data_IF_532880294227
#
_entry.id   IF_532880294227
#
_cell.length_a   1.000
_cell.length_b   1.000
_cell.length_c   1.000
_cell.angle_alpha   90.00
_cell.angle_beta   90.00
_cell.angle_gamma   90.00
#
_symmetry.space_group_name_H-M   'P 1'
#
loop_
_entity.id
_entity.type
_entity.pdbx_description
1 polymer ?
#
# COMPACT_ATOMS: atom_id res chain seq x y z
N UNK A 1 22.20 6.97 -12.72
CA UNK A 1 22.10 5.75 -12.33
C UNK A 1 20.65 5.08 -12.28
N UNK A 2 20.20 3.93 -13.00
CA UNK A 2 19.02 3.02 -13.52
C UNK A 2 18.53 2.60 -11.94
N UNK A 3 17.92 3.25 -11.19
CA UNK A 3 17.21 3.42 -10.51
C UNK A 3 16.24 1.97 -10.53
N UNK A 4 16.15 0.97 -9.64
CA UNK A 4 15.28 -0.13 -9.92
C UNK A 4 13.58 -0.16 -10.00
N UNK A 5 12.92 -0.01 -11.06
CA UNK A 5 11.67 0.30 -11.12
C UNK A 5 10.73 -0.74 -10.78
N UNK A 6 9.76 -0.28 -9.97
CA UNK A 6 8.51 -1.12 -9.91
C UNK A 6 7.84 -1.09 -10.84
N UNK A 7 7.63 -2.39 -11.89
CA UNK A 7 6.84 -2.36 -12.91
C UNK A 7 4.98 -2.03 -12.41
N UNK A 8 4.90 -3.15 -11.47
CA UNK A 8 3.62 -3.33 -10.80
C UNK A 8 2.86 -3.50 -9.64
N UNK A 9 1.86 -3.50 -8.87
CA UNK A 9 2.05 -3.92 -7.71
C UNK A 9 2.07 -5.41 -8.01
N UNK A 10 2.39 -6.00 -6.64
CA UNK A 10 2.62 -7.75 -6.37
C UNK A 10 2.24 -8.30 -5.16
N UNK A 11 1.42 -7.65 -4.73
CA UNK A 11 0.49 -8.09 -3.37
C UNK A 11 1.57 -7.42 -1.87
N UNK A 12 1.07 -8.34 -0.91
CA UNK A 12 1.96 -8.07 0.52
C UNK A 12 3.18 -8.46 0.48
N UNK A 13 3.89 -8.33 0.87
CA UNK A 13 5.55 -9.75 1.14
C UNK A 13 5.68 -9.17 2.84
N UNK A 14 5.96 -10.37 3.78
CA UNK A 14 6.56 -10.26 4.77
C UNK A 14 8.04 -10.06 5.09
N UNK A 15 8.58 -9.13 6.14
CA UNK A 15 9.69 -8.90 5.76
C UNK A 15 10.54 -9.00 7.11
N UNK A 16 9.37 -8.43 7.74
CA UNK A 16 10.10 -8.21 9.21
C UNK A 16 8.79 -7.99 10.57
N UNK A 17 9.40 -8.07 11.77
CA UNK A 17 7.86 -8.01 12.84
C UNK A 17 8.38 -5.99 13.00
N UNK A 18 7.17 -5.86 13.46
CA UNK A 18 7.50 -4.58 14.51
C UNK A 18 8.60 -4.61 15.43
N UNK A 19 9.69 -3.64 15.89
CA UNK A 19 10.85 -3.85 16.37
C UNK A 19 12.29 -4.34 15.96
N UNK A 20 12.28 -4.71 14.86
CA UNK A 20 13.42 -5.14 13.92
C UNK A 20 13.45 -6.66 14.35
N UNK A 21 12.87 -7.71 14.32
CA UNK A 21 12.56 -9.30 14.63
C UNK A 21 12.77 -9.52 13.49
N UNK A 22 13.19 -10.69 12.73
CA UNK A 22 13.31 -11.23 11.56
C UNK A 22 11.99 -12.01 11.57
N UNK A 23 11.59 -11.35 10.51
CA UNK A 23 9.97 -12.74 10.04
C UNK A 23 10.99 -13.80 9.95
N UNK A 24 10.76 -14.98 10.74
CA UNK A 24 11.54 -16.32 11.03
C UNK A 24 10.81 -17.12 10.30
N UNK A 25 9.43 -17.00 9.31
CA UNK A 25 8.49 -17.62 8.67
C UNK A 25 6.97 -18.07 9.78
N UNK A 26 6.88 -17.24 10.74
CA UNK A 26 5.96 -17.37 11.26
C UNK A 26 4.40 -17.29 10.38
N UNK A 27 4.09 -18.41 9.93
CA UNK A 27 2.88 -18.32 9.53
C UNK A 27 1.95 -20.13 10.08
N UNK A 28 0.41 -19.62 9.82
CA UNK A 28 -0.33 -20.61 10.37
C UNK A 28 -1.22 -21.59 8.88
N UNK A 29 -1.55 -22.99 9.29
CA UNK A 29 -2.10 -23.42 8.81
C UNK A 29 -3.82 -23.24 8.53
N UNK A 30 -4.65 -22.81 7.76
CA UNK A 30 -5.56 -22.55 7.91
C UNK A 30 -6.60 -23.19 6.82
N UNK A 31 -7.85 -24.03 6.89
CA UNK A 31 -8.29 -24.66 6.33
C UNK A 31 -9.23 -23.51 5.27
N UNK A 32 -9.21 -24.46 3.79
CA UNK A 32 -10.07 -23.66 2.48
C UNK A 32 -11.52 -24.88 2.41
N UNK A 33 -11.94 -24.00 2.04
CA UNK A 33 -13.70 -24.25 1.72
C UNK A 33 -13.52 -25.75 0.62
N UNK A 34 -14.23 -26.32 0.70
CA UNK A 34 -14.46 -27.76 -0.48
C UNK A 34 -14.74 -27.01 -1.41
N UNK A 35 -14.68 -26.46 -2.56
CA UNK A 35 -14.82 -26.48 -3.93
C UNK A 35 -14.82 -24.58 -3.55
N UNK A 36 -14.28 -23.98 -3.19
CA UNK A 36 -14.01 -22.10 -2.78
C UNK A 36 -13.81 -21.92 -4.42
N UNK A 37 -14.72 -21.15 -5.00
CA UNK A 37 -14.79 -20.50 -6.14
C UNK A 37 -14.35 -19.17 -6.72
N UNK A 38 -13.55 -18.98 -5.47
CA UNK A 38 -11.96 -17.52 -6.02
C UNK A 38 -11.04 -18.33 -5.22
N UNK A 39 -10.16 -17.44 -6.87
CA UNK A 39 -8.80 -17.54 -6.58
C UNK A 39 -8.50 -16.84 -5.14
N UNK A 40 -7.10 -17.37 -4.99
CA UNK A 40 -6.18 -16.69 -3.28
C UNK A 40 -4.83 -16.88 -4.19
N UNK A 41 -4.30 -15.46 -4.34
CA UNK A 41 -2.53 -15.32 -5.15
C UNK A 41 -1.90 -15.12 -3.68
N UNK A 42 -0.22 -15.38 -3.91
CA UNK A 42 0.44 -15.03 -3.05
C UNK A 42 0.61 -13.43 -2.97
N UNK A 43 0.18 -12.61 -1.48
CA UNK A 43 0.42 -11.65 -1.47
C UNK A 43 -1.14 -11.27 -1.11
N UNK A 44 -2.17 -12.06 -1.17
CA UNK A 44 -3.26 -11.60 -1.08
C UNK A 44 -3.74 -11.49 0.76
N UNK A 45 -4.94 -10.27 1.06
CA UNK A 45 -4.99 -10.20 2.41
C UNK A 45 -6.44 -10.99 2.14
N UNK A 46 -6.23 -11.99 3.50
CA UNK A 46 -7.12 -12.73 3.81
C UNK A 46 -7.94 -12.88 5.24
N UNK A 47 -9.35 -13.51 5.24
CA UNK A 47 -9.83 -13.22 6.71
C UNK A 47 -10.41 -14.68 6.90
N UNK A 48 -11.31 -14.67 7.46
CA UNK A 48 -11.60 -16.01 8.33
C UNK A 48 -13.40 -15.80 8.25
N UNK A 49 -13.77 -16.76 7.15
CA UNK A 49 -15.72 -16.74 7.66
C UNK A 49 -15.87 -18.39 7.29
N UNK A 50 -16.91 -18.21 8.87
CA UNK A 50 -17.07 -19.74 9.29
C UNK A 50 -16.46 -20.90 9.72
N UNK A 51 -14.88 -20.47 9.56
CA UNK A 51 -13.99 -21.05 10.06
C UNK A 51 -12.76 -21.56 8.85
N UNK A 52 -13.26 -21.07 7.46
CA UNK A 52 -12.36 -20.90 6.19
C UNK A 52 -11.77 -19.92 6.00
N UNK A 53 -10.49 -19.81 5.14
CA UNK A 53 -9.87 -18.64 4.63
C UNK A 53 -10.85 -18.56 3.70
N UNK A 54 -11.24 -17.21 3.34
CA UNK A 54 -11.64 -16.36 2.03
C UNK A 54 -10.77 -15.23 1.42
N UNK A 55 -10.39 -15.04 0.67
CA UNK A 55 -10.08 -13.78 -0.02
C UNK A 55 -10.62 -12.15 0.41
N UNK A 56 -9.95 -11.37 1.59
CA UNK A 56 -10.48 -9.87 1.16
C UNK A 56 -10.83 -9.16 -0.21
N UNK A 57 -11.49 -8.88 -0.52
CA UNK A 57 -11.43 -7.77 -1.34
C UNK A 57 -11.42 -5.95 -0.87
N UNK A 58 -10.18 -5.62 -0.88
CA UNK A 58 -10.11 -4.38 -0.35
C UNK A 58 -10.91 -3.51 -1.16
N UNK A 59 -12.31 -3.02 -0.77
CA UNK A 59 -12.90 -2.10 -1.78
C UNK A 59 -12.24 -0.53 -1.02
N UNK A 60 -12.74 0.44 -1.94
CA UNK A 60 -12.27 1.77 -1.62
C UNK A 60 -13.94 2.19 -2.09
N UNK A 61 -14.28 2.55 -1.39
CA UNK A 61 -15.36 3.58 -1.34
C UNK A 61 -15.31 4.55 0.07
N UNK A 62 -16.20 5.30 0.05
CA UNK A 62 -16.50 6.36 1.05
C UNK A 62 -16.62 5.45 2.69
N UNK A 63 -16.58 4.00 2.26
CA UNK A 63 -16.95 3.17 3.77
C UNK A 63 -16.29 1.82 3.28
N UNK A 64 -14.89 2.29 2.75
CA UNK A 64 -13.59 1.08 2.63
C UNK A 64 -13.70 0.56 3.55
N UNK A 65 -14.28 -0.46 4.17
CA UNK A 65 -14.04 -1.29 4.99
C UNK A 65 -13.04 -2.37 4.27
N UNK A 66 -12.08 -2.64 4.22
CA UNK A 66 -11.17 -3.56 4.13
C UNK A 66 -12.36 -4.61 4.99
N UNK A 67 -12.28 -5.58 4.74
CA UNK A 67 -12.90 -7.21 4.97
C UNK A 67 -14.45 -6.17 6.66
N UNK A 68 -15.59 -5.84 6.05
CA UNK A 68 -16.32 -6.10 7.22
C UNK A 68 -16.38 -7.24 8.04
N UNK A 69 -15.37 -8.44 7.95
CA UNK A 69 -15.20 -9.51 7.98
C UNK A 69 -13.99 -9.78 9.26
N UNK A 70 -12.83 -8.29 8.96
CA UNK A 70 -11.34 -8.18 9.68
C UNK A 70 -10.70 -9.44 9.38
N UNK A 71 -9.73 -8.82 8.63
CA UNK A 71 -8.45 -9.37 7.93
C UNK A 71 -7.43 -9.76 9.09
N UNK A 72 -7.52 -11.67 9.01
CA UNK A 72 -6.71 -12.33 9.67
C UNK A 72 -5.01 -12.52 8.81
N UNK A 73 -4.57 -12.07 8.12
CA UNK A 73 -3.26 -11.98 7.53
C UNK A 73 -2.80 -11.84 5.95
N UNK A 74 -1.62 -12.38 5.48
CA UNK A 74 -1.85 -12.18 3.65
C UNK A 74 -1.13 -13.91 3.54
N UNK A 75 -2.02 -14.40 2.25
CA UNK A 75 -2.03 -15.77 1.92
C UNK A 75 -0.69 -15.82 1.54
N UNK A 76 0.18 -16.71 1.94
CA UNK A 76 1.69 -17.13 1.20
C UNK A 76 1.79 -18.55 0.23
N UNK A 77 0.23 -19.32 0.33
CA UNK A 77 0.39 -20.25 -0.50
C UNK A 77 -0.88 -21.26 0.11
N UNK A 78 -0.60 -22.49 -0.78
CA UNK A 78 -1.57 -23.42 -0.40
C UNK A 78 -0.97 -24.76 -0.11
N UNK A 79 -1.73 -25.96 0.35
CA UNK A 79 -1.55 -27.02 -0.04
C UNK A 79 -2.45 -27.86 0.13
N UNK A 80 -3.23 -28.79 -0.78
CA UNK A 80 -4.07 -29.68 -1.08
C UNK A 80 -3.68 -31.11 -2.20
N UNK A 81 -4.68 -32.11 -2.17
CA UNK A 81 -4.81 -33.22 -2.52
C UNK A 81 -5.32 -33.24 -4.09
N UNK A 82 -4.98 -33.05 -4.96
CA UNK A 82 -5.09 -32.15 -6.44
C UNK A 82 -6.25 -33.98 -6.65
N UNK A 83 -7.45 -33.16 -7.03
CA UNK A 83 -8.51 -34.25 -7.09
C UNK A 83 -8.19 -34.77 -8.39
N UNK A 84 -8.02 -34.38 -9.50
CA UNK A 84 -7.61 -35.10 -10.85
C UNK A 84 -6.08 -36.73 -10.26
N UNK A 85 -4.95 -36.31 -10.21
CA UNK A 85 -4.16 -36.49 -10.04
C UNK A 85 -3.77 -37.48 -8.62
N UNK A 86 -4.51 -37.13 -7.94
CA UNK A 86 -4.18 -37.89 -6.58
C UNK A 86 -3.16 -37.52 -5.66
N UNK A 87 -2.42 -36.60 -5.99
CA UNK A 87 -0.83 -36.15 -5.63
C UNK A 87 -0.95 -35.18 -4.57
N UNK A 88 -0.55 -35.20 -3.51
CA UNK A 88 -0.25 -33.61 -2.67
C UNK A 88 0.62 -32.60 -3.69
N UNK A 89 -0.23 -31.62 -3.77
CA UNK A 89 0.03 -30.16 -4.32
C UNK A 89 0.45 -29.27 -3.62
N UNK A 90 1.92 -28.63 -3.74
CA UNK A 90 1.88 -27.36 -2.76
C UNK A 90 1.84 -25.91 -4.17
N UNK A 91 1.17 -25.26 -3.82
CA UNK A 91 0.43 -24.14 -4.73
C UNK A 91 0.92 -23.01 -4.16
N UNK A 92 1.91 -21.58 -5.10
CA UNK A 92 1.73 -20.63 -4.75
C UNK A 92 0.25 -19.64 -4.58
N UNK A 93 -0.88 -20.46 -5.29
CA UNK A 93 -2.05 -19.81 -5.58
C UNK A 93 -3.34 -20.64 -5.20
N UNK A 94 -4.27 -20.41 -4.79
CA UNK A 94 -5.70 -21.33 -5.02
C UNK A 94 -6.23 -21.16 -5.73
N UNK A 95 -6.60 -22.51 -7.20
CA UNK A 95 -7.54 -22.22 -8.29
C UNK A 95 -8.65 -22.38 -7.68
N UNK A 96 -9.37 -21.27 -8.14
CA UNK A 96 -11.03 -21.23 -8.01
C UNK A 96 -11.76 -22.91 -8.18
N UNK A 97 -12.72 -23.29 -7.36
CA UNK A 97 -13.34 -24.11 -7.84
C UNK A 97 -12.62 -25.72 -7.61
N UNK A 98 -11.54 -25.82 -7.02
CA UNK A 98 -10.91 -27.02 -6.71
C UNK A 98 -11.46 -27.61 -5.83
N UNK A 99 -11.88 -29.02 -5.79
CA UNK A 99 -12.49 -29.93 -5.05
C UNK A 99 -11.97 -30.67 -4.46
N UNK A 100 -10.82 -30.25 -3.44
CA UNK A 100 -9.93 -30.79 -2.68
C UNK A 100 -10.80 -30.67 -0.84
N UNK A 101 -10.93 -31.40 -0.36
CA UNK A 101 -11.33 -32.06 1.15
C UNK A 101 -10.39 -31.00 1.49
N UNK A 102 -9.06 -31.18 2.09
CA UNK A 102 -8.20 -31.48 2.40
C UNK A 102 -6.66 -30.43 2.33
N UNK A 103 -7.79 -29.19 1.94
CA UNK A 103 -7.46 -28.01 1.39
C UNK A 103 -6.64 -26.79 3.02
N UNK A 104 -5.38 -26.86 2.96
CA UNK A 104 -4.90 -25.76 3.82
C UNK A 104 -3.93 -24.26 3.21
N UNK A 105 -4.36 -23.12 3.62
CA UNK A 105 -3.88 -22.27 2.97
C UNK A 105 -2.69 -21.81 4.01
N UNK A 106 -1.60 -21.41 4.03
CA UNK A 106 -0.43 -21.23 4.87
C UNK A 106 -0.54 -19.42 4.49
N UNK A 107 -0.59 -18.53 5.49
CA UNK A 107 -0.99 -17.56 6.37
C UNK A 107 -0.02 -16.94 7.08
N UNK A 108 0.26 -15.69 6.80
CA UNK A 108 1.00 -14.86 7.89
C UNK A 108 0.23 -14.11 8.72
N UNK A 109 -0.43 -14.52 10.04
CA UNK A 109 -1.37 -13.74 10.65
C UNK A 109 -1.03 -13.02 12.12
N UNK A 110 0.56 -12.93 12.20
CA UNK A 110 0.96 -12.28 13.59
C UNK A 110 0.38 -11.05 12.53
N UNK A 111 -0.05 -10.03 13.68
CA UNK A 111 -0.60 -8.92 13.80
C UNK A 111 0.68 -8.13 13.59
N UNK A 112 1.42 -8.03 14.12
CA UNK A 112 3.02 -7.10 14.33
C UNK A 112 4.09 -7.41 13.03
N UNK A 113 3.56 -8.44 11.67
CA UNK A 113 4.25 -8.84 10.66
C UNK A 113 4.09 -6.99 9.87
N UNK A 114 5.74 -6.81 9.20
CA UNK A 114 5.74 -5.65 8.69
C UNK A 114 5.84 -6.19 7.32
N UNK A 115 4.96 -5.76 6.29
CA UNK A 115 4.74 -5.89 4.57
C UNK A 115 5.18 -4.81 3.78
N UNK A 116 6.22 -5.33 2.74
CA UNK A 116 6.73 -4.60 2.28
C UNK A 116 5.70 -4.46 0.80
N UNK A 117 5.42 -3.46 0.42
CA UNK A 117 4.15 -3.50 -0.42
C UNK A 117 4.33 -2.30 -1.80
N UNK A 118 3.64 -2.43 -2.60
CA UNK A 118 3.84 -1.55 -3.68
C UNK A 118 2.40 -0.27 -3.70
N UNK A 119 2.69 0.39 -3.75
CA UNK A 119 1.55 1.59 -3.87
C UNK A 119 1.01 1.58 -5.69
N UNK A 120 -0.62 1.20 -5.39
CA UNK A 120 -1.23 1.16 -6.79
C UNK A 120 -1.50 3.00 -6.89
N UNK A 121 -1.79 3.51 -8.08
CA UNK A 121 -2.12 4.86 -8.61
C UNK A 121 -3.21 5.04 -8.48
N UNK A 122 -4.51 4.02 -8.94
CA UNK A 122 -5.67 4.00 -8.68
C UNK A 122 -6.09 2.83 -7.82
N UNK A 123 -7.31 2.40 -7.62
CA UNK A 123 -7.83 1.21 -7.26
C UNK A 123 -8.09 0.23 -8.60
N UNK A 124 -7.81 -0.49 -8.00
CA UNK A 124 -7.62 -1.69 -9.14
C UNK A 124 -7.04 -1.65 -10.79
N UNK A 125 -5.74 -1.05 -9.86
CA UNK A 125 -4.33 -0.68 -11.30
C UNK A 125 -3.08 -1.75 -10.88
N UNK A 126 -3.05 -2.11 -11.55
CA UNK A 126 -1.65 -1.99 -11.64
C UNK A 126 -0.31 -0.83 -11.83
N UNK A 127 -0.86 -0.35 -11.92
CA UNK A 127 -0.01 0.93 -12.71
C UNK A 127 0.45 1.89 -10.92
N UNK A 128 1.77 1.72 -10.90
CA UNK A 128 2.67 2.52 -9.91
C UNK A 128 1.99 4.38 -9.61
N UNK A 129 1.72 4.14 -8.02
CA UNK A 129 1.69 5.47 -7.33
C UNK A 129 2.93 5.80 -6.33
N UNK A 130 2.84 6.74 -5.36
CA UNK A 130 3.90 7.11 -4.62
C UNK A 130 3.19 7.46 -3.55
N UNK A 131 3.81 7.63 -2.79
CA UNK A 131 3.83 7.57 -0.98
C UNK A 131 4.55 8.90 -0.49
N UNK A 132 4.52 9.94 0.30
CA UNK A 132 5.35 10.86 0.77
C UNK A 132 5.44 10.54 2.49
N UNK A 133 7.08 11.13 2.28
CA UNK A 133 7.36 11.15 4.14
C UNK A 133 6.66 11.76 5.20
N UNK A 134 5.51 12.53 5.17
CA UNK A 134 4.44 12.97 5.75
C UNK A 134 3.71 12.46 6.16
N UNK A 135 3.42 10.44 5.17
CA UNK A 135 2.26 10.28 5.12
C UNK A 135 2.96 8.71 6.51
N UNK A 136 4.10 8.91 6.74
CA UNK A 136 4.42 7.77 7.77
C UNK A 136 3.41 8.03 8.98
N UNK A 137 3.24 6.85 9.56
CA UNK A 137 2.41 7.07 10.73
C UNK A 137 0.92 7.41 10.37
N UNK A 138 0.32 7.65 9.17
CA UNK A 138 -1.34 7.76 9.09
C UNK A 138 -1.72 5.94 8.50
N UNK A 139 -2.93 5.82 8.32
CA UNK A 139 -3.35 4.89 7.72
C UNK A 139 -3.67 5.21 6.52
N UNK A 140 -3.85 3.74 5.67
CA UNK A 140 -3.84 3.87 4.23
C UNK A 140 -4.87 2.44 3.59
N UNK A 141 -5.52 2.96 2.70
CA UNK A 141 -6.48 1.96 2.01
C UNK A 141 -5.62 1.07 1.30
N UNK A 142 -6.15 -0.54 0.94
CA UNK A 142 -5.52 -1.44 -0.25
C UNK A 142 -6.68 -1.05 -1.12
N UNK A 143 -5.65 -1.20 -2.46
CA UNK A 143 -6.07 -1.43 -3.44
C UNK A 143 -6.64 -3.01 -4.14
N UNK A 144 -7.39 -3.59 -4.32
CA UNK A 144 -7.80 -4.70 -4.92
C UNK A 144 -7.47 -5.03 -6.56
N UNK A 145 -6.58 -5.95 -6.72
CA UNK A 145 -6.96 -6.31 -7.92
C UNK A 145 -6.69 -8.02 -8.13
N UNK A 146 -7.48 -8.71 -9.11
CA UNK A 146 -7.33 -9.95 -9.42
C UNK A 146 -5.41 -10.42 -10.23
N UNK A 147 -5.13 -11.46 -9.25
CA UNK A 147 -3.33 -11.80 -9.25
C UNK A 147 -3.33 -12.27 -10.81
N UNK A 148 -2.04 -12.86 -11.14
CA UNK A 148 -1.58 -13.45 -12.11
C UNK A 148 -1.84 -15.07 -12.38
N UNK A 149 -2.74 -15.65 -13.12
CA UNK A 149 -2.72 -17.59 -12.96
C UNK A 149 -1.43 -17.70 -13.54
N UNK A 150 -1.11 -17.42 -14.01
CA UNK A 150 0.51 -17.78 -14.51
C UNK A 150 1.75 -17.88 -13.60
N UNK A 151 1.63 -16.86 -12.99
CA UNK A 151 2.77 -16.51 -11.93
C UNK A 151 2.43 -17.04 -10.36
N UNK A 152 0.88 -16.80 -10.15
CA UNK A 152 0.67 -17.04 -8.77
C UNK A 152 0.65 -15.54 -7.95
N UNK A 153 1.08 -14.98 -8.28
CA UNK A 153 1.13 -13.61 -7.63
C UNK A 153 -0.30 -12.47 -7.93
N UNK A 154 -0.34 -11.91 -6.22
CA UNK A 154 -1.28 -10.78 -6.41
C UNK A 154 -0.82 -9.65 -7.29
N UNK A 155 -2.16 -9.42 -7.42
CA UNK A 155 -1.50 -7.62 -7.54
C UNK A 155 -1.93 -6.47 -6.94
N UNK A 156 -2.39 -6.81 -5.72
CA UNK A 156 -3.05 -6.26 -4.40
C UNK A 156 -1.69 -5.29 -4.30
N UNK A 157 -2.14 -3.91 -3.33
CA UNK A 157 -1.06 -2.49 -3.12
C UNK A 157 -1.37 -1.83 -2.19
N UNK A 158 -1.43 -0.81 -1.76
CA UNK A 158 -1.78 0.16 -1.14
C UNK A 158 -2.20 1.22 -1.79
N UNK A 159 -3.04 2.30 -1.44
CA UNK A 159 -3.73 3.30 -2.36
C UNK A 159 -3.33 4.53 -2.26
N UNK A 160 -2.58 5.36 -2.92
CA UNK A 160 -1.83 7.08 -2.18
C UNK A 160 -3.09 7.75 -2.28
N UNK A 161 -4.31 7.38 -2.99
CA UNK A 161 -5.27 8.88 -2.99
C UNK A 161 -6.22 8.50 -1.95
N UNK A 162 -6.02 7.56 -0.93
CA UNK A 162 -7.16 7.21 0.28
C UNK A 162 -5.90 6.52 1.30
N UNK A 163 -5.36 7.96 2.12
CA UNK A 163 -4.35 8.66 3.21
C UNK A 163 -5.19 9.10 4.51
N UNK A 164 -4.99 8.81 5.50
CA UNK A 164 -5.58 9.81 6.27
C UNK A 164 -5.53 9.17 8.06
N UNK A 165 -6.12 9.88 9.15
CA UNK A 165 -6.18 9.28 9.95
C UNK A 165 -7.09 8.52 10.34
N UNK A 166 -8.29 8.01 9.60
CA UNK A 166 -9.45 7.30 9.64
C UNK A 166 -9.05 6.09 10.12
N UNK A 167 -9.49 5.26 11.37
CA UNK A 167 -9.31 4.10 11.87
C UNK A 167 -10.24 2.80 10.65
N UNK A 168 -10.49 3.62 10.41
CA UNK A 168 -11.27 2.05 9.07
C UNK A 168 -10.36 1.66 8.09
N UNK A 169 -9.49 2.79 7.83
CA UNK A 169 -8.34 2.47 6.90
C UNK A 169 -7.36 0.76 7.46
N UNK A 170 -7.26 -0.48 6.72
CA UNK A 170 -6.40 -1.31 6.88
C UNK A 170 -5.28 -1.60 7.46
N UNK A 171 -4.20 -0.59 6.87
CA UNK A 171 -3.38 -0.43 6.98
C UNK A 171 -2.27 0.53 7.49
N UNK A 172 -1.51 0.32 8.20
CA UNK A 172 -0.92 1.99 8.18
C UNK A 172 0.60 1.71 7.79
N UNK A 173 0.67 3.00 7.51
CA UNK A 173 2.72 3.21 6.41
C UNK A 173 3.20 3.08 8.11
N UNK A 174 4.53 2.21 8.37
CA UNK A 174 5.27 2.30 9.05
C UNK A 174 6.48 3.10 8.71
N UNK A 175 6.93 2.85 7.64
CA UNK A 175 8.21 3.21 7.12
C UNK A 175 8.41 3.33 5.71
N UNK A 176 8.76 3.72 4.79
CA UNK A 176 8.96 3.83 2.98
C UNK A 176 10.32 3.28 2.66
N UNK A 177 10.06 2.42 1.65
CA UNK A 177 11.49 1.58 0.92
C UNK A 177 12.13 2.62 0.07
N UNK A 178 13.30 3.03 0.80
CA UNK A 178 14.26 4.41 -0.38
C UNK A 178 14.90 3.72 -1.25
N UNK A 179 15.13 2.64 -1.19
CA UNK A 179 16.15 2.47 -1.97
C UNK A 179 15.63 2.24 -3.52
N UNK A 180 14.07 2.18 -3.74
CA UNK A 180 13.61 2.42 -4.78
C UNK A 180 12.78 3.63 -5.01
N UNK A 181 13.04 4.97 -4.26
CA UNK A 181 12.99 5.98 -4.87
C UNK A 181 13.03 7.20 -5.77
N UNK A 182 12.55 7.62 -6.47
CA UNK A 182 13.06 7.97 -7.95
C UNK A 182 12.95 9.39 -7.22
N UNK A 183 13.71 10.60 -7.88
CA UNK A 183 14.07 12.18 -7.64
C UNK A 183 14.18 12.49 -9.00
N UNK A 184 13.39 13.72 -8.83
CA UNK A 184 13.48 14.65 -10.32
C UNK A 184 13.33 16.00 -10.01
N UNK A 185 13.83 17.04 -10.59
CA UNK A 185 13.45 19.03 -10.16
C UNK A 185 13.17 19.35 -11.16
N UNK A 186 11.86 20.59 -10.76
CA UNK A 186 11.73 21.53 -11.52
C UNK A 186 12.01 22.65 -11.42
N UNK A 187 11.72 23.81 -11.99
CA UNK A 187 11.56 25.21 -11.05
C UNK A 187 10.94 25.87 -11.06
N UNK A 188 10.29 26.42 -9.54
CA UNK A 188 9.42 26.97 -9.13
C UNK A 188 8.89 28.32 -9.60
N UNK A 189 7.72 28.55 -10.31
CA UNK A 189 7.55 29.95 -10.80
C UNK A 189 6.56 30.47 -10.12
N UNK A 190 5.67 30.53 -9.66
CA UNK A 190 4.57 30.81 -8.38
C UNK A 190 3.42 29.68 -7.86
N UNK A 191 2.56 29.91 -7.44
CA UNK A 191 1.55 29.38 -7.15
C UNK A 191 1.08 28.90 -5.46
N UNK A 192 0.24 28.12 -5.02
CA UNK A 192 0.36 28.12 -3.43
C UNK A 192 -0.62 26.43 -3.35
N UNK A 193 -1.36 26.24 -3.44
CA UNK A 193 -1.69 24.88 -3.91
C UNK A 193 -2.13 24.14 -5.33
N UNK A 194 -1.71 24.67 -6.41
CA UNK A 194 -1.96 24.75 -7.54
C UNK A 194 0.02 25.56 -7.77
N UNK A 195 0.81 24.33 -8.07
CA UNK A 195 2.23 25.39 -8.39
C UNK A 195 2.27 25.78 -9.79
N UNK A 196 3.25 26.63 -9.77
CA UNK A 196 3.45 26.65 -11.53
C UNK A 196 5.00 26.34 -11.75
N UNK A 197 5.36 25.59 -12.25
CA UNK A 197 6.56 24.94 -12.40
C UNK A 197 7.39 25.29 -14.12
N UNK A 198 8.43 24.93 -14.23
CA UNK A 198 9.08 24.65 -15.16
C UNK A 198 8.49 23.05 -15.76
N UNK A 199 8.38 22.92 -17.10
CA UNK A 199 7.99 21.57 -17.82
C UNK A 199 8.61 20.76 -17.34
N UNK A 200 7.50 19.70 -17.03
CA UNK A 200 7.93 18.55 -15.89
C UNK A 200 8.99 18.01 -16.73
N UNK A 201 10.22 17.01 -15.86
CA UNK A 201 11.04 15.89 -16.90
C UNK A 201 10.85 14.97 -17.07
N UNK A 202 9.44 14.17 -15.95
CA UNK A 202 8.95 13.07 -15.82
C UNK A 202 7.57 13.34 -15.54
N UNK A 203 6.68 12.22 -15.03
CA UNK A 203 5.11 12.32 -15.10
C UNK A 203 5.35 12.18 -13.18
N UNK A 204 4.54 13.08 -13.00
CA UNK A 204 4.27 12.96 -11.02
C UNK A 204 3.02 12.09 -10.88
N UNK A 205 3.35 11.36 -9.62
CA UNK A 205 2.54 10.24 -9.67
C UNK A 205 1.72 11.05 -8.64
N UNK A 206 0.47 10.90 -7.91
CA UNK A 206 -0.06 10.63 -6.98
C UNK A 206 0.34 10.34 -5.04
N UNK A 207 0.86 11.43 -4.76
CA UNK A 207 1.38 10.80 -3.22
C UNK A 207 3.28 11.39 -3.38
N UNK A 208 3.55 11.91 -4.85
CA UNK A 208 5.00 12.41 -4.86
C UNK A 208 4.91 13.24 -3.90
N UNK A 209 6.21 13.39 -3.55
CA UNK A 209 6.14 14.02 -1.71
C UNK A 209 7.21 15.39 -2.62
N UNK A 210 7.12 16.31 -2.09
CA UNK A 210 7.55 18.06 -2.60
C UNK A 210 7.91 18.83 -1.61
N UNK A 211 9.60 18.60 -2.28
CA UNK A 211 10.64 19.90 -1.71
C UNK A 211 10.83 20.66 -2.22
N UNK A 212 12.16 21.64 -1.80
CA UNK A 212 13.00 22.68 -2.20
C UNK A 212 14.67 22.27 -2.49
N UNK A 213 15.02 22.94 -2.91
CA UNK A 213 16.95 23.36 -2.42
C UNK A 213 16.35 24.99 -1.99
N UNK A 214 16.72 24.99 -0.71
CA UNK A 214 16.90 26.60 -0.31
C UNK A 214 18.29 27.15 -1.07
N UNK A 215 18.46 28.57 -0.78
CA UNK A 215 19.54 28.85 -1.20
C UNK A 215 20.85 29.01 -1.12
N UNK A 216 21.22 28.16 0.08
CA UNK A 216 22.60 27.23 0.53
C UNK A 216 22.73 25.89 0.01
N UNK A 217 21.72 25.61 -1.27
CA UNK A 217 21.43 24.26 -1.51
C UNK A 217 21.14 22.99 -0.45
N UNK A 218 20.39 23.59 0.70
CA UNK A 218 19.99 22.51 1.28
C UNK A 218 18.35 21.95 1.44
N UNK A 219 18.79 20.99 1.31
CA UNK A 219 16.99 20.16 1.02
C UNK A 219 16.16 20.50 2.08
N UNK A 220 14.82 21.08 1.51
CA UNK A 220 13.77 21.44 2.82
C UNK A 220 12.34 21.03 2.20
N UNK A 221 12.07 19.83 2.89
CA UNK A 221 10.72 19.77 2.67
C UNK A 221 9.28 20.17 3.04
N UNK A 222 8.66 19.91 2.28
CA UNK A 222 7.48 21.39 2.33
C UNK A 222 5.96 20.11 2.82
N UNK A 223 6.32 19.19 3.16
CA UNK A 223 5.27 18.28 3.97
C UNK A 223 3.96 18.23 3.28
N UNK A 224 3.74 18.35 2.22
CA UNK A 224 2.96 18.03 1.14
C UNK A 224 3.56 17.33 -0.28
N UNK A 225 2.55 16.41 -0.62
CA UNK A 225 2.45 15.95 -1.83
C UNK A 225 1.54 16.00 -2.70
N UNK A 226 1.88 15.47 -3.98
CA UNK A 226 1.40 15.68 -5.29
C UNK A 226 -0.25 15.13 -5.18
N UNK A 227 -1.66 15.79 -5.10
CA UNK A 227 -2.77 15.46 -5.04
C UNK A 227 -3.60 14.85 -6.41
N UNK A 228 -3.13 15.03 -7.62
CA UNK A 228 -3.33 14.92 -9.06
C UNK A 228 -2.36 14.86 -9.91
N UNK A 229 -2.38 13.58 -10.91
CA UNK A 229 -0.94 13.41 -11.22
C UNK A 229 -1.10 14.26 -12.62
N UNK A 230 0.14 14.55 -12.67
CA UNK A 230 0.65 15.43 -13.96
C UNK A 230 1.76 14.78 -14.57
N UNK A 231 1.60 15.29 -16.29
CA UNK A 231 1.93 14.69 -16.98
C UNK A 231 3.32 14.50 -17.21
N UNK A 232 4.52 14.75 -18.00
CA UNK A 232 5.85 15.09 -18.19
C UNK A 232 5.38 16.23 -19.56
N UNK A 233 6.26 17.40 -18.79
CA UNK A 233 5.99 17.90 -20.22
C UNK A 233 4.82 19.06 -19.31
N UNK A 234 4.06 18.85 -18.67
CA UNK A 234 3.17 19.79 -17.88
C UNK A 234 3.52 20.75 -17.32
N UNK A 235 2.88 22.40 -16.97
CA UNK A 235 3.57 23.65 -16.04
C UNK A 235 2.92 23.34 -14.80
N UNK A 236 2.70 22.41 -14.55
CA UNK A 236 0.97 23.11 -13.47
C UNK A 236 0.91 21.51 -12.48
N UNK A 237 1.27 22.13 -11.08
CA UNK A 237 1.00 20.73 -9.92
C UNK A 237 0.45 21.15 -8.91
N UNK A 238 -0.77 20.40 -8.66
CA UNK A 238 -1.57 20.28 -7.74
C UNK A 238 -1.75 19.69 -6.11
N UNK A 239 -1.02 20.15 -4.90
CA UNK A 239 -0.90 19.91 -3.85
C UNK A 239 -1.66 19.45 -3.26
N UNK A 240 -1.63 18.58 -2.12
CA UNK A 240 -2.77 17.84 -1.07
C UNK A 240 -3.44 18.85 -0.24
N UNK A 241 -2.96 20.01 -0.03
CA UNK A 241 -3.15 21.69 0.74
C UNK A 241 -2.93 22.56 0.04
N UNK A 242 -3.59 23.55 0.25
CA UNK A 242 -3.50 25.10 -0.08
C UNK A 242 -2.41 25.89 0.22
N UNK A 243 -2.11 25.59 1.47
CA UNK A 243 -0.72 25.87 2.39
C UNK A 243 0.26 24.79 2.93
N UNK A 244 1.41 25.25 2.16
CA UNK A 244 2.77 24.60 2.35
C UNK A 244 3.23 24.63 3.86
N UNK A 245 2.42 24.00 5.07
CA UNK A 245 2.84 23.63 6.04
C UNK A 245 3.72 23.15 6.69
N UNK A 246 4.92 23.84 7.90
CA UNK A 246 6.01 23.15 8.37
C UNK A 246 5.41 23.13 9.81
N UNK A 247 4.97 21.62 9.59
CA UNK A 247 4.81 21.48 11.58
C UNK A 247 6.50 22.23 12.04
N UNK A 248 6.13 23.19 12.68
CA UNK A 248 7.41 23.59 13.56
C UNK A 248 7.43 22.27 14.87
N UNK A 249 8.82 21.72 15.43
CA UNK A 249 8.56 21.15 16.47
C UNK A 249 8.00 21.67 17.49
N UNK A 250 7.60 23.28 18.02
CA UNK A 250 7.53 23.96 19.53
C UNK A 250 6.07 23.80 18.99
N UNK A 251 5.23 23.18 18.51
CA UNK A 251 3.48 22.97 18.91
C UNK A 251 3.26 24.53 18.08
N UNK A 252 3.61 25.61 17.76
CA UNK A 252 2.81 26.83 17.85
C UNK A 252 2.53 26.82 16.21
N UNK A 253 1.10 27.14 15.92
CA UNK A 253 0.66 27.91 14.69
C UNK A 253 1.32 27.68 13.09
N UNK A 254 0.88 26.61 12.76
CA UNK A 254 1.42 26.81 11.45
C UNK A 254 1.40 27.81 10.45
N UNK A 255 2.77 28.10 10.31
CA UNK A 255 3.17 29.05 9.33
C UNK A 255 3.17 28.18 7.95
N UNK A 256 2.75 29.15 7.36
CA UNK A 256 2.66 28.68 5.60
C UNK A 256 4.27 29.43 5.38
N UNK A 257 4.54 27.96 4.57
CA UNK A 257 6.04 28.13 3.90
C UNK A 257 5.93 28.47 2.65
N UNK A 258 6.71 29.61 2.77
CA UNK A 258 6.51 30.15 1.24
C UNK A 258 7.75 29.96 0.71
N UNK A 259 7.46 28.91 -0.65
CA UNK A 259 8.81 28.68 -1.54
C UNK A 259 8.81 29.80 -2.49
N UNK A 260 10.61 30.28 -1.81
CA UNK A 260 10.66 31.45 -2.58
C UNK A 260 10.90 31.73 -4.28
N UNK A 261 10.60 32.45 -4.88
CA UNK A 261 10.56 32.10 -6.10
C UNK A 261 11.91 31.81 -7.07
N UNK A 262 11.75 31.41 -7.89
CA UNK A 262 12.64 30.79 -8.94
C UNK A 262 13.86 29.44 -8.14
N UNK A 263 12.87 29.09 -6.91
CA UNK A 263 13.58 27.65 -6.02
C UNK A 263 13.61 26.62 -7.43
N UNK A 264 14.21 25.80 -7.07
CA UNK A 264 14.49 23.74 -7.51
C UNK A 264 13.34 23.50 -6.66
N UNK A 265 12.35 23.15 -7.17
CA UNK A 265 11.50 21.73 -6.56
C UNK A 265 12.24 20.58 -6.32
N UNK A 266 12.33 19.95 -5.99
CA UNK A 266 12.53 18.48 -5.83
C UNK A 266 11.46 17.79 -5.56
N UNK A 267 11.14 16.76 -6.47
CA UNK A 267 9.81 15.82 -6.08
C UNK A 267 10.34 14.45 -6.25
N UNK A 268 10.49 13.94 -5.27
CA UNK A 268 10.22 12.37 -4.59
C UNK A 268 9.00 11.59 -4.89
N UNK A 269 9.60 10.61 -5.41
CA UNK A 269 8.58 9.22 -5.53
C UNK A 269 8.98 7.90 -4.93
N UNK A 270 8.22 7.40 -3.96
CA UNK A 270 8.63 6.68 -3.10
C UNK A 270 7.13 5.52 -4.17
N UNK A 271 7.54 4.62 -4.66
CA UNK A 271 6.74 3.93 -4.86
C UNK A 271 6.30 2.33 -4.27
N UNK A 272 6.98 1.89 -3.02
CA UNK A 272 6.96 1.29 -1.81
C UNK A 272 7.18 1.40 -0.82
N UNK A 273 6.38 0.71 0.53
CA UNK A 273 6.58 1.33 1.33
C UNK A 273 6.15 0.30 2.25
N UNK A 274 6.69 0.26 3.63
CA UNK A 274 6.28 -0.81 4.67
C UNK A 274 5.08 -0.21 5.77
N UNK A 275 4.25 -1.76 5.83
CA UNK A 275 2.78 -1.46 6.26
C UNK A 275 2.70 -1.95 7.17
N UNK A 276 1.68 -1.86 8.26
CA UNK A 276 1.13 -3.21 9.05
C UNK A 276 -0.35 -3.36 9.04
N UNK A 277 -1.03 -4.19 9.42
CA UNK A 277 -2.50 -3.85 9.74
C UNK A 277 -2.84 -3.10 10.82
N UNK A 278 -3.55 -2.36 10.58
CA UNK A 278 -4.51 -1.45 11.61
C UNK A 278 -5.00 -2.33 12.64
N UNK A 279 -4.70 -1.46 14.07
CA UNK A 279 -5.20 -2.59 15.23
C UNK A 279 -6.73 -2.81 15.18
N UNK A 280 -7.36 -2.36 14.81
CA UNK A 280 -8.80 -2.33 14.72
C UNK A 280 -8.84 -3.44 13.37
N UNK A 281 -8.85 -3.60 12.22
CA UNK A 281 -8.58 -4.13 11.35
C UNK A 281 -8.62 -5.54 11.41
N UNK A 282 -7.33 -5.71 12.25
CA UNK A 282 -6.85 -7.33 12.13
C UNK A 282 -7.72 -7.90 13.26
N UNK A 283 -7.85 -9.17 12.69
CA UNK A 283 -8.86 -9.94 13.03
C UNK A 283 -9.39 -10.54 15.05
N UNK A 284 -7.60 -10.46 15.23
CA UNK A 284 -6.82 -10.99 16.74
C UNK A 284 -7.17 -10.01 17.53
N UNK A 285 -7.37 -8.35 16.59
CA UNK A 285 -7.93 -6.94 17.59
C UNK A 285 -8.72 -6.15 17.47
N UNK A 286 -9.96 -6.95 17.10
CA UNK A 286 -11.50 -6.45 16.74
C UNK A 286 -12.36 -6.76 17.77
N UNK A 287 -12.91 -6.02 18.27
CA UNK A 287 -13.84 -6.03 19.15
C UNK A 287 -15.06 -6.73 18.97
N UNK A 288 -15.38 -6.88 17.60
CA UNK A 288 -16.73 -6.60 16.90
C UNK A 288 -16.58 -8.05 16.68
N UNK A 289 -17.04 -9.60 17.11
CA UNK A 289 -17.28 -10.67 16.90
C UNK A 289 -17.55 -10.50 15.90
N UNK A 290 -17.37 -11.60 14.45
CA UNK A 290 -18.35 -11.65 13.26
C UNK A 290 -19.50 -12.03 13.68
N UNK A 291 -20.43 -11.17 12.85
CA UNK A 291 -21.92 -12.07 12.76
C UNK A 291 -21.54 -13.18 11.92
N UNK A 292 -22.67 -14.64 12.52
CA UNK A 292 -22.69 -15.68 11.62
C UNK A 292 -23.70 -15.88 11.29
N UNK A 293 -23.90 -15.27 10.11
CA UNK A 293 -25.87 -15.20 9.58
C UNK A 293 -25.64 -16.83 9.10
N UNK A 294 -26.44 -17.88 10.34
CA UNK A 294 -26.73 -19.06 10.10
C UNK A 294 -27.45 -19.22 9.05
#
# INVERSE_FOLDING_TARGET
>A
MAYPIVPATYGFRPVNLIGGQVFSGSTRQLPIQYGFNTNIFYGDVVGINRGFITRETVTTGASATVGSIGSVGVFLGCNYTDPVTKQKRYSQFWPAGTLAGDAYAVVTDDPDTLFQVAVASTQGATAIGSVATAMIGLNIAGSDLAGNLNTGDSYNGILASNVGNNATLPFRIVDLKRDTAIQFTATYTSGTGTLTVSALPSNLLVGTEVGYLASNGQYVGTGSWVSTFAAAGTTSVVLNSAQVTVNSPTGTASTAMTIPASSTLVFTQYPEAYVKFNFGIHEYYNNTAQAVTL
#
